data_IF_530423166479
#
_entry.id   IF_530423166479
#
_cell.length_a   1.000
_cell.length_b   1.000
_cell.length_c   1.000
_cell.angle_alpha   90.00
_cell.angle_beta   90.00
_cell.angle_gamma   90.00
#
_symmetry.space_group_name_H-M   'P 1'
#
loop_
_entity.id
_entity.type
_entity.pdbx_description
1 polymer ?
#
# COMPACT_ATOMS: atom_id res chain seq x y z
N UNK A 1 0.01 -14.13 6.05
CA UNK A 1 -0.73 -15.08 4.47
C UNK A 1 0.48 -15.66 3.80
N UNK A 2 0.64 -16.38 3.19
CA UNK A 2 1.62 -16.72 2.04
C UNK A 2 1.31 -17.24 0.86
N UNK A 3 1.57 -16.12 0.12
CA UNK A 3 1.46 -15.80 -1.15
C UNK A 3 2.49 -16.57 -2.06
N UNK A 4 1.96 -17.46 -3.27
CA UNK A 4 2.97 -18.01 -3.80
C UNK A 4 3.43 -17.32 -4.53
N UNK A 5 4.71 -17.72 -5.17
CA UNK A 5 5.95 -16.95 -5.77
C UNK A 5 6.05 -15.54 -5.34
N UNK A 6 5.65 -14.97 -3.90
CA UNK A 6 5.91 -13.74 -3.29
C UNK A 6 7.52 -13.67 -2.78
N UNK A 7 8.20 -14.78 -2.85
CA UNK A 7 9.78 -14.87 -2.23
C UNK A 7 10.76 -15.89 -3.02
N UNK A 8 10.45 -15.95 -4.20
CA UNK A 8 10.71 -16.92 -5.33
C UNK A 8 11.79 -16.18 -5.90
N UNK A 9 13.41 -16.80 -5.52
CA UNK A 9 14.56 -16.44 -6.02
C UNK A 9 14.85 -14.80 -6.02
N UNK A 10 15.70 -14.66 -7.22
CA UNK A 10 16.35 -12.98 -6.88
C UNK A 10 15.38 -12.04 -7.31
N UNK A 11 14.01 -12.26 -7.80
CA UNK A 11 12.96 -11.44 -7.68
C UNK A 11 11.40 -11.44 -7.18
N UNK A 12 11.65 -11.49 -5.96
CA UNK A 12 10.26 -11.08 -5.11
C UNK A 12 9.17 -10.24 -6.33
N UNK A 13 7.79 -11.52 -6.15
CA UNK A 13 6.62 -11.24 -6.78
C UNK A 13 6.04 -10.06 -5.60
N UNK A 14 5.62 -8.92 -6.07
CA UNK A 14 4.24 -7.87 -5.29
C UNK A 14 2.85 -8.78 -5.55
N UNK A 15 2.09 -9.00 -4.67
CA UNK A 15 0.76 -8.90 -4.92
C UNK A 15 0.21 -7.91 -4.60
N UNK A 16 -1.17 -7.10 -4.99
CA UNK A 16 -1.53 -5.87 -4.67
C UNK A 16 -3.12 -6.24 -5.56
N UNK A 17 -3.91 -5.76 -4.45
CA UNK A 17 -5.04 -5.68 -5.12
C UNK A 17 -5.51 -4.48 -4.11
N UNK A 18 -7.48 -4.38 -3.92
CA UNK A 18 -8.16 -3.43 -3.69
C UNK A 18 -9.12 -3.63 -2.69
N UNK A 19 -9.16 -2.53 -1.77
CA UNK A 19 -10.44 -2.58 -0.64
C UNK A 19 -11.77 -1.75 -1.33
N UNK A 20 -12.98 -2.63 -1.18
CA UNK A 20 -14.09 -2.02 -1.81
C UNK A 20 -15.05 -1.90 -1.02
N UNK A 21 -15.93 -1.48 -0.99
CA UNK A 21 -17.34 -1.03 -0.41
C UNK A 21 -18.72 -1.19 -1.69
N UNK A 22 -19.56 -2.05 -0.88
CA UNK A 22 -20.71 -1.79 -2.07
C UNK A 22 -22.21 -1.12 -1.67
N UNK A 23 -21.47 -0.07 -0.54
CA UNK A 23 -22.47 0.89 0.75
C UNK A 23 -23.26 0.54 1.49
N UNK A 24 -22.80 -0.78 2.14
CA UNK A 24 -23.52 -1.33 3.71
C UNK A 24 -22.21 -1.34 4.64
N UNK A 25 -21.79 -0.48 4.78
CA UNK A 25 -20.38 -0.36 5.82
C UNK A 25 -19.93 -1.68 5.88
N UNK A 26 -20.14 -2.61 5.07
CA UNK A 26 -18.98 -3.81 4.65
C UNK A 26 -17.93 -3.40 3.75
N UNK A 27 -16.51 -3.67 3.79
CA UNK A 27 -16.12 -3.68 3.05
C UNK A 27 -15.28 -5.38 2.64
N UNK A 28 -14.60 -5.15 1.43
CA UNK A 28 -14.28 -6.33 0.84
C UNK A 28 -12.47 -6.36 0.22
N UNK A 29 -11.90 -7.29 0.14
CA UNK A 29 -10.52 -7.29 -0.68
C UNK A 29 -11.25 -8.13 -1.67
N UNK A 30 -10.33 -7.67 -2.72
CA UNK A 30 -10.59 -8.40 -4.50
C UNK A 30 -9.35 -9.40 -4.18
N UNK A 31 -9.28 -9.99 -4.72
CA UNK A 31 -8.18 -11.32 -4.83
C UNK A 31 -7.06 -10.89 -5.53
N UNK A 32 -5.53 -10.92 -4.74
CA UNK A 32 -4.04 -10.43 -4.90
C UNK A 32 -4.00 -11.50 -5.52
N UNK A 33 -3.46 -10.07 -6.93
CA UNK A 33 -2.86 -10.64 -8.19
C UNK A 33 -1.42 -10.14 -8.75
N UNK A 34 -0.46 -10.88 -8.97
CA UNK A 34 0.48 -10.61 -9.69
C UNK A 34 0.72 -9.90 -10.94
N UNK A 35 0.01 -8.42 -10.82
CA UNK A 35 1.08 -7.87 -12.33
C UNK A 35 2.03 -7.86 -12.86
N UNK A 36 3.02 -8.95 -13.22
CA UNK A 36 4.14 -9.10 -13.09
C UNK A 36 4.69 -7.94 -13.98
N UNK A 37 5.42 -6.89 -13.76
CA UNK A 37 6.52 -6.32 -14.45
C UNK A 37 7.82 -6.31 -14.20
N UNK A 38 8.80 -6.87 -14.55
CA UNK A 38 10.04 -6.95 -14.25
C UNK A 38 10.72 -5.36 -13.39
N UNK A 39 11.06 -4.75 -12.84
CA UNK A 39 11.13 -3.46 -12.31
C UNK A 39 12.64 -3.73 -11.58
N UNK A 40 13.57 -3.44 -12.67
CA UNK A 40 15.21 -3.15 -12.29
C UNK A 40 15.33 -1.68 -11.02
N UNK A 41 15.61 -1.71 -9.87
CA UNK A 41 16.37 -0.97 -9.26
C UNK A 41 16.88 -0.93 -8.50
N UNK A 42 18.42 0.14 -9.18
CA UNK A 42 19.83 0.02 -8.87
C UNK A 42 20.17 -1.64 -9.21
N UNK A 43 21.03 -2.19 -8.13
CA UNK A 43 21.01 -3.21 -8.31
C UNK A 43 20.35 -4.45 -7.80
N UNK A 44 18.81 -3.90 -7.79
CA UNK A 44 18.43 -4.82 -7.48
C UNK A 44 17.18 -5.42 -8.52
N UNK A 45 16.25 -6.79 -8.30
CA UNK A 45 15.20 -6.86 -9.72
C UNK A 45 14.00 -7.13 -8.75
N UNK A 46 13.11 -6.34 -8.62
CA UNK A 46 12.00 -6.39 -8.18
C UNK A 46 10.57 -6.47 -9.46
N UNK A 47 9.76 -7.53 -8.92
CA UNK A 47 8.37 -7.32 -9.76
C UNK A 47 7.37 -6.48 -8.82
N UNK A 48 7.12 -5.25 -9.61
CA UNK A 48 5.63 -4.35 -9.13
C UNK A 48 4.72 -4.82 -9.94
N UNK A 49 3.49 -4.49 -9.17
CA UNK A 49 2.59 -5.04 -9.07
C UNK A 49 1.10 -3.77 -9.66
N UNK A 50 0.57 -3.56 -10.23
CA UNK A 50 -0.79 -2.43 -10.30
C UNK A 50 -2.08 -2.59 -9.82
N UNK A 51 -2.78 -2.53 -8.71
CA UNK A 51 -4.09 -2.44 -8.52
C UNK A 51 -5.21 -2.45 -9.59
N UNK A 52 -6.37 -3.12 -9.59
CA UNK A 52 -7.58 -3.11 -10.60
C UNK A 52 -7.78 -1.90 -10.22
N UNK A 53 -7.87 -1.24 -11.76
CA UNK A 53 -8.90 0.28 -11.30
C UNK A 53 -10.93 0.10 -11.24
N UNK A 54 -11.10 -1.18 -11.34
CA UNK A 54 -12.31 -1.70 -11.49
C UNK A 54 -12.26 -3.03 -10.93
N UNK A 55 -13.42 -3.07 -10.04
CA UNK A 55 -14.05 -4.14 -9.26
C UNK A 55 -15.26 -4.26 -9.86
N UNK A 56 -15.36 -5.45 -10.43
CA UNK A 56 -17.26 -6.30 -10.59
C UNK A 56 -17.31 -7.39 -9.93
N UNK A 57 -18.94 -6.51 -8.77
CA UNK A 57 -19.01 -7.78 -8.13
C UNK A 57 -20.78 -7.73 -8.24
N UNK A 58 -21.04 -9.07 -8.53
CA UNK A 58 -22.72 -8.95 -8.69
C UNK A 58 -23.58 -8.99 -8.04
N UNK A 59 -22.99 -8.42 -6.94
CA UNK A 59 -23.55 -8.04 -5.09
C UNK A 59 -23.95 -6.75 -5.26
N UNK A 60 -24.00 -5.95 -6.31
CA UNK A 60 -23.89 -4.50 -6.28
C UNK A 60 -22.31 -3.71 -6.83
N UNK A 61 -22.77 -2.44 -6.62
CA UNK A 61 -22.25 -1.74 -7.44
C UNK A 61 -20.59 -1.04 -6.43
N UNK A 62 -19.63 -1.82 -6.66
CA UNK A 62 -18.24 -1.71 -5.81
C UNK A 62 -17.64 0.05 -5.95
N UNK A 63 -17.43 0.59 -4.75
CA UNK A 63 -16.37 1.81 -4.62
C UNK A 63 -15.26 1.38 -4.09
N UNK A 64 -13.85 1.85 -4.50
CA UNK A 64 -12.81 1.36 -4.33
C UNK A 64 -12.31 2.61 -3.27
N UNK A 65 -11.95 1.71 -2.13
CA UNK A 65 -11.61 2.94 -0.71
C UNK A 65 -10.22 3.14 -1.01
N UNK A 66 -9.11 1.56 -1.30
CA UNK A 66 -8.25 1.73 -0.59
C UNK A 66 -7.50 0.50 -1.96
N UNK A 67 -6.21 0.68 -2.06
CA UNK A 67 -5.35 -0.18 -2.55
C UNK A 67 -4.27 -0.80 -1.36
N UNK A 68 -4.16 -2.14 -1.95
CA UNK A 68 -3.09 -2.71 -0.92
C UNK A 68 -1.88 -3.87 -1.66
N UNK A 69 -0.61 -4.00 -1.15
CA UNK A 69 0.54 -4.23 -2.36
C UNK A 69 0.88 -5.01 -0.92
N UNK A 70 2.20 -5.95 -1.20
CA UNK A 70 2.89 -6.71 -0.46
C UNK A 70 4.32 -6.49 -0.34
N UNK A 71 4.89 -6.46 0.06
CA UNK A 71 6.65 -6.35 0.19
C UNK A 71 7.16 -7.19 0.40
N UNK A 72 7.80 -8.24 -0.30
CA UNK A 72 8.20 -10.08 -0.58
C UNK A 72 9.79 -9.24 0.06
N UNK A 73 10.32 -9.13 -0.01
CA UNK A 73 11.88 -9.08 -0.13
C UNK A 73 12.85 -9.17 1.23
N UNK A 74 11.93 -8.43 2.47
CA UNK A 74 12.80 -7.93 3.20
C UNK A 74 11.64 -6.85 3.77
N UNK A 75 11.64 -7.50 5.64
CA UNK A 75 10.50 -6.71 6.31
C UNK A 75 10.57 -4.98 6.52
N UNK A 76 10.19 -4.23 5.39
CA UNK A 76 10.07 -2.50 5.38
C UNK A 76 8.71 -1.95 5.22
N UNK A 77 8.53 -1.02 5.99
CA UNK A 77 7.75 -0.10 5.52
C UNK A 77 7.41 0.36 3.99
N UNK A 78 6.31 1.76 3.64
CA UNK A 78 6.37 1.88 2.57
C UNK A 78 7.67 2.43 1.75
N UNK A 79 8.18 2.53 0.61
CA UNK A 79 9.15 3.03 -0.17
C UNK A 79 8.75 4.30 -0.27
N UNK A 80 9.62 5.28 -0.80
CA UNK A 80 9.76 6.84 -1.09
C UNK A 80 8.72 6.94 -2.36
N UNK A 81 8.58 5.96 -3.30
CA UNK A 81 8.26 6.01 -4.27
C UNK A 81 6.12 5.82 -3.93
N UNK A 82 6.31 4.60 -2.98
CA UNK A 82 4.77 4.57 -2.86
C UNK A 82 4.41 5.81 -1.72
N UNK A 83 5.26 6.25 -1.22
CA UNK A 83 4.56 7.53 -0.56
C UNK A 83 4.20 8.98 -1.39
N UNK A 84 4.61 8.77 -2.53
CA UNK A 84 4.63 10.00 -3.66
C UNK A 84 3.44 10.28 -3.89
N UNK A 85 2.70 11.67 -4.07
CA UNK A 85 1.34 12.04 -4.19
C UNK A 85 0.61 11.40 -5.40
N UNK A 86 1.82 11.26 -6.54
CA UNK A 86 1.80 10.89 -8.02
C UNK A 86 1.24 9.63 -8.12
N UNK A 87 1.60 8.57 -7.19
CA UNK A 87 1.46 7.58 -7.22
C UNK A 87 -0.12 6.92 -6.21
N UNK A 88 -0.54 8.10 -5.30
CA UNK A 88 -1.63 7.56 -4.68
C UNK A 88 -3.06 7.44 -5.66
N UNK A 89 -3.96 6.54 -5.49
CA UNK A 89 -5.15 6.33 -6.37
C UNK A 89 -6.24 6.64 -5.20
N UNK A 90 -5.98 6.05 -4.15
CA UNK A 90 -7.15 6.36 -3.80
C UNK A 90 -6.87 6.84 -2.23
N UNK A 91 -7.98 6.85 -1.37
CA UNK A 91 -8.34 7.61 0.17
C UNK A 91 -6.66 7.04 1.35
N UNK A 92 -7.06 5.45 1.08
CA UNK A 92 -6.14 5.05 1.56
C UNK A 92 -5.23 3.99 1.06
N UNK A 93 -3.81 3.77 1.23
CA UNK A 93 -3.18 2.82 0.63
C UNK A 93 -1.99 1.73 2.04
N UNK A 94 -2.32 0.55 1.85
CA UNK A 94 -2.28 -0.55 2.80
C UNK A 94 -1.07 -1.63 2.31
N UNK A 95 -0.01 -1.81 2.94
CA UNK A 95 1.24 -2.66 2.70
C UNK A 95 1.76 -3.65 3.89
N UNK A 96 1.94 -4.73 3.72
CA UNK A 96 2.05 -5.91 4.20
C UNK A 96 3.36 -6.49 4.24
N UNK A 97 4.51 -6.70 4.93
CA UNK A 97 5.63 -7.07 4.69
C UNK A 97 6.06 -8.63 4.69
N UNK A 98 7.39 -9.16 4.79
CA UNK A 98 7.40 -10.70 4.69
C UNK A 98 7.30 -11.31 6.62
N UNK A 99 7.01 -10.30 7.27
CA UNK A 99 6.64 -10.45 9.24
C UNK A 99 5.09 -10.35 8.60
N UNK A 100 4.40 -9.96 8.16
CA UNK A 100 2.95 -9.97 8.03
C UNK A 100 2.98 -8.53 9.05
N UNK A 101 3.58 -7.99 8.80
CA UNK A 101 3.35 -6.64 9.69
C UNK A 101 2.94 -5.53 8.58
N UNK A 102 2.01 -4.40 9.55
CA UNK A 102 0.80 -4.36 8.04
C UNK A 102 1.01 -2.73 8.45
N UNK A 103 0.86 -1.80 7.65
CA UNK A 103 1.36 -0.27 7.13
C UNK A 103 0.29 0.70 6.50
N UNK A 104 -0.21 1.47 6.86
CA UNK A 104 -1.33 1.89 6.59
C UNK A 104 -0.86 3.81 5.90
N UNK A 105 -0.73 4.11 4.69
CA UNK A 105 -0.56 5.43 4.74
C UNK A 105 -1.94 5.96 4.29
N UNK A 106 -2.14 7.38 4.91
CA UNK A 106 -2.96 8.06 4.83
C UNK A 106 -2.60 9.24 4.00
N UNK A 107 -2.90 9.55 2.11
CA UNK A 107 -1.71 10.65 2.02
C UNK A 107 -2.83 11.91 1.52
N UNK A 108 -3.69 11.94 2.05
CA UNK A 108 -4.23 13.15 1.80
C UNK A 108 -4.37 13.88 0.49
N UNK A 109 -4.15 13.27 -0.56
CA UNK A 109 -3.13 13.53 -1.66
C UNK A 109 -4.00 15.23 -2.54
N UNK A 110 -5.09 15.21 -2.41
CA UNK A 110 -5.83 16.42 -2.92
C UNK A 110 -6.27 17.91 -1.86
N UNK A 111 -5.23 17.59 -0.82
CA UNK A 111 -5.93 18.32 -0.10
C UNK A 111 -4.53 19.00 1.05
N UNK A 112 -4.48 19.95 1.63
CA UNK A 112 -3.29 20.81 2.42
C UNK A 112 -2.89 20.07 3.79
N UNK A 113 -3.66 18.86 4.11
CA UNK A 113 -3.41 18.39 4.90
C UNK A 113 -2.09 17.25 5.17
N UNK A 114 -1.42 16.92 5.86
CA UNK A 114 0.05 16.23 5.91
C UNK A 114 -0.67 14.66 5.75
N UNK A 115 0.24 13.73 4.60
CA UNK A 115 0.43 12.60 4.53
C UNK A 115 0.42 11.79 5.88
N UNK A 116 -0.40 10.69 6.32
CA UNK A 116 -0.16 10.06 7.80
C UNK A 116 0.25 8.70 7.06
N UNK A 117 1.41 8.22 8.25
CA UNK A 117 2.05 6.73 7.82
C UNK A 117 1.70 5.87 9.47
N UNK A 118 1.30 4.86 9.08
CA UNK A 118 0.69 4.17 10.33
C UNK A 118 1.08 2.66 10.05
N UNK A 119 1.50 2.19 11.32
CA UNK A 119 1.64 0.68 11.96
C UNK A 119 0.72 0.05 12.62
N UNK A 120 0.36 -1.49 12.00
CA UNK A 120 -0.79 -1.86 13.20
C UNK A 120 -0.46 -2.04 14.42
N UNK A 121 -0.54 -2.57 15.19
CA UNK A 121 -0.08 -3.13 16.83
C UNK A 121 -1.14 -3.49 17.11
N UNK A 122 -1.55 -4.69 16.80
CA UNK A 122 -2.58 -5.30 17.57
C UNK A 122 -3.91 -5.19 17.05
N UNK A 123 -4.84 -4.63 17.71
CA UNK A 123 -5.78 -3.96 17.16
C UNK A 123 -6.00 -2.64 16.66
N UNK A 124 -4.83 -1.91 17.13
CA UNK A 124 -4.54 -0.18 17.17
C UNK A 124 -4.09 0.14 16.18
N UNK A 125 -4.08 0.83 15.39
CA UNK A 125 -3.13 2.05 14.90
C UNK A 125 -2.00 2.71 15.60
N UNK A 126 -0.60 2.93 15.14
CA UNK A 126 0.15 3.67 15.80
C UNK A 126 0.78 4.62 14.41
N UNK A 127 0.62 5.55 14.85
CA UNK A 127 0.77 6.66 13.93
C UNK A 127 2.49 6.50 13.77
N UNK A 128 3.40 6.56 13.26
CA UNK A 128 4.62 6.51 13.12
C UNK A 128 5.25 7.61 12.24
N UNK A 129 4.73 8.24 11.57
CA UNK A 129 5.22 9.37 10.30
C UNK A 129 4.07 10.43 9.91
N UNK A 130 5.01 11.32 9.45
CA UNK A 130 4.13 12.38 8.56
C UNK A 130 4.90 12.67 7.47
N UNK A 131 3.70 13.34 6.47
CA UNK A 131 4.33 13.58 4.86
C UNK A 131 4.06 15.20 4.73
N UNK A 132 4.81 16.11 5.02
CA UNK A 132 4.39 17.21 5.54
C UNK A 132 3.89 17.77 3.50
N UNK A 133 2.88 18.84 3.88
CA UNK A 133 2.46 19.47 2.02
C UNK A 133 3.73 19.17 1.42
N UNK A 134 4.65 20.10 1.79
CA UNK A 134 5.99 20.23 0.60
C UNK A 134 6.84 19.06 0.34
N UNK A 135 6.17 17.86 1.28
CA UNK A 135 7.27 17.41 0.70
C UNK A 135 6.52 15.47 -0.21
N UNK A 136 5.35 16.01 -0.69
CA UNK A 136 4.12 14.93 -1.22
C UNK A 136 4.83 14.47 -2.15
N UNK A 137 5.72 15.40 -2.99
CA UNK A 137 5.81 15.03 -4.38
C UNK A 137 7.13 14.22 -4.12
N UNK A 138 7.83 14.17 -3.33
CA UNK A 138 8.90 13.52 -3.03
C UNK A 138 8.80 12.10 -2.37
N UNK A 139 7.76 12.19 -1.56
CA UNK A 139 7.26 11.46 -0.63
C UNK A 139 7.89 11.16 1.04
N UNK A 140 8.48 12.35 1.21
CA UNK A 140 9.49 12.72 2.19
C UNK A 140 8.52 12.50 3.85
N UNK A 141 9.36 11.17 4.03
CA UNK A 141 8.63 11.20 5.63
C UNK A 141 9.42 12.07 7.04
N UNK A 142 8.15 12.13 7.79
CA UNK A 142 9.30 12.96 9.03
C UNK A 142 8.43 12.29 9.86
N UNK A 143 9.62 11.33 10.64
CA UNK A 143 9.32 10.32 11.80
C UNK A 143 8.65 11.17 12.71
N UNK A 144 7.51 10.60 13.68
CA UNK A 144 6.90 11.36 15.14
C UNK A 144 8.42 10.77 15.99
N UNK A 145 8.97 11.95 16.81
CA UNK A 145 9.76 11.72 18.14
C UNK A 145 8.57 10.57 19.27
N UNK A 146 9.16 9.43 19.69
CA UNK A 146 8.62 8.88 20.23
C UNK A 146 8.56 9.62 22.12
N UNK A 147 7.23 10.00 22.51
CA UNK A 147 7.22 10.90 24.11
C UNK A 147 8.12 10.30 24.54
#
# INVERSE_FOLDING_TARGET
>A
MTLPAATLGDYGLEYCGVIYSLGQGTYYASNPSPLAQRVQVGASRRKSCRPPMQVRDPRGRASIVADFHSHPWFPSSFSSEDRRADTQWYSLRIQFDTHCIIHKLVPHADDDLPGEVYVREGRRWKRVGSILPQDKASGRITAMEEP
#
